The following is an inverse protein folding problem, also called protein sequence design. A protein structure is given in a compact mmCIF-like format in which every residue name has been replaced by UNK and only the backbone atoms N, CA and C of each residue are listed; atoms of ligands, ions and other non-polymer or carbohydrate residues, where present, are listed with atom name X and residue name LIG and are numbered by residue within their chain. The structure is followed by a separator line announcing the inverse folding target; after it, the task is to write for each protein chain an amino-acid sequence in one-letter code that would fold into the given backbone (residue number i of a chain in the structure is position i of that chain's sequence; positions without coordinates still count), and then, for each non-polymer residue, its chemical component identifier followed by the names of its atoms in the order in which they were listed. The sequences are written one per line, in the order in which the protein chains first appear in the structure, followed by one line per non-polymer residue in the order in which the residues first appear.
data_IF_247719983011
#
_entry.id   IF_247719983011
#
_cell.length_a   1.000
_cell.length_b   1.000
_cell.length_c   1.000
_cell.angle_alpha   90.00
_cell.angle_beta   90.00
_cell.angle_gamma   90.00
#
_symmetry.space_group_name_H-M   'P 1'
#
loop_
_entity.id
_entity.type
_entity.pdbx_description
1 polymer ?
#
# COMPACT_ATOMS: atom_id res chain seq x y z
N UNK A 1 10.68 10.63 0.42
CA UNK A 1 9.71 10.68 1.47
C UNK A 1 10.01 10.52 3.05
N UNK A 2 9.99 10.95 3.92
CA UNK A 2 10.38 10.71 5.18
C UNK A 2 9.33 9.83 5.72
N UNK A 3 9.64 9.78 7.10
CA UNK A 3 8.79 8.26 7.55
C UNK A 3 7.33 8.86 7.79
N UNK A 4 7.14 10.19 7.89
CA UNK A 4 5.63 10.66 8.23
C UNK A 4 4.76 10.56 7.27
N UNK A 5 5.17 10.91 5.96
CA UNK A 5 4.98 10.86 4.58
C UNK A 5 4.60 9.74 4.21
N UNK A 6 5.18 8.36 4.62
CA UNK A 6 5.33 6.97 4.14
C UNK A 6 4.10 6.62 4.93
N UNK A 7 4.03 6.84 6.17
CA UNK A 7 2.69 6.33 7.29
C UNK A 7 1.09 7.48 6.43
N UNK A 8 1.53 8.16 6.03
CA UNK A 8 0.02 9.23 5.52
C UNK A 8 -0.34 8.16 4.27
N UNK A 9 0.67 7.76 3.24
CA UNK A 9 0.48 7.22 2.65
C UNK A 9 -0.30 6.01 2.29
N UNK A 10 0.66 4.74 3.14
CA UNK A 10 0.08 3.56 3.47
C UNK A 10 -1.62 4.19 4.23
N UNK A 11 -1.65 4.44 5.10
CA UNK A 11 -3.18 5.23 5.69
C UNK A 11 -4.57 5.27 4.77
N UNK A 12 -3.91 6.64 3.95
CA UNK A 12 -4.56 6.67 3.11
C UNK A 12 -5.05 5.72 2.19
N UNK A 13 -3.73 4.96 1.36
CA UNK A 13 -3.75 4.15 0.54
C UNK A 13 -5.29 3.35 1.20
N UNK A 14 -4.82 2.58 2.75
CA UNK A 14 -5.92 1.13 3.27
C UNK A 14 -7.27 2.29 2.88
N UNK A 15 -7.26 3.27 3.42
CA UNK A 15 -8.99 3.80 4.13
C UNK A 15 -9.59 4.11 2.41
N UNK A 16 -9.05 4.08 1.38
CA UNK A 16 -9.18 4.26 -0.28
C UNK A 16 -9.65 2.87 -0.37
N UNK A 17 -8.66 1.66 -0.01
CA UNK A 17 -9.30 0.55 -0.46
C UNK A 17 -10.70 -0.03 0.28
N UNK A 18 -10.43 0.39 1.30
CA UNK A 18 -11.83 -0.12 2.17
C UNK A 18 -12.87 0.45 1.87
N UNK A 19 -13.17 2.09 1.28
CA UNK A 19 -14.23 2.87 0.90
C UNK A 19 -14.57 2.27 -0.09
N UNK A 20 -13.77 2.08 -1.31
CA UNK A 20 -13.43 2.07 -2.88
C UNK A 20 -14.40 0.27 -3.55
N UNK A 21 -13.56 -0.65 -2.69
CA UNK A 21 -13.55 -1.86 -2.64
C UNK A 21 -14.31 -2.95 -2.01
N UNK A 22 -14.93 -2.24 -0.38
CA UNK A 22 -15.52 -3.16 0.18
C UNK A 22 -14.47 -3.47 1.49
N UNK A 23 -13.37 -3.13 1.10
CA UNK A 23 -12.47 -4.19 2.17
C UNK A 23 -12.55 -4.10 3.91
N UNK A 24 -11.99 -5.81 4.30
CA UNK A 24 -12.68 -5.04 5.74
C UNK A 24 -10.93 -4.85 6.34
N UNK A 25 -10.44 -4.04 6.58
CA UNK A 25 -9.06 -3.89 6.83
C UNK A 25 -8.58 -3.05 7.63
N UNK A 26 -7.90 -3.02 8.62
CA UNK A 26 -7.45 -2.35 9.74
C UNK A 26 -5.79 -1.98 9.98
N UNK A 27 -5.46 -1.29 10.47
CA UNK A 27 -3.84 -1.39 10.69
C UNK A 27 -3.81 -1.45 11.81
N UNK A 28 -2.72 -2.13 12.27
CA UNK A 28 -2.84 -2.32 14.10
C UNK A 28 -1.37 -1.32 14.09
N UNK A 29 -0.30 -1.64 13.60
CA UNK A 29 0.98 -1.31 13.28
C UNK A 29 1.76 -0.74 12.65
N UNK A 30 2.53 0.28 12.32
CA UNK A 30 3.51 0.70 11.06
C UNK A 30 4.63 1.31 11.95
N UNK A 31 5.59 0.42 11.29
CA UNK A 31 7.46 0.41 11.75
C UNK A 31 8.24 1.02 10.61
N UNK A 32 9.36 1.33 10.90
CA UNK A 32 10.68 1.10 9.81
C UNK A 32 11.57 0.55 10.88
N UNK A 33 12.57 -0.58 10.26
CA UNK A 33 13.63 -0.89 10.39
C UNK A 33 14.40 -1.54 8.83
N UNK A 34 15.90 -1.13 9.29
CA UNK A 34 16.76 -1.56 7.94
C UNK A 34 16.24 -1.63 6.51
N UNK A 35 15.88 -0.85 6.25
CA UNK A 35 15.19 -0.06 4.77
C UNK A 35 13.87 -0.63 4.11
N UNK A 36 13.46 -0.81 5.27
CA UNK A 36 11.85 -1.84 5.11
C UNK A 36 11.02 -0.61 6.05
N UNK A 37 10.08 -0.48 5.16
CA UNK A 37 8.70 -0.01 5.80
C UNK A 37 7.69 -1.37 6.26
N UNK A 38 7.23 -1.46 7.36
CA UNK A 38 6.42 -2.60 8.05
C UNK A 38 5.26 -2.07 8.41
N UNK A 39 4.26 -2.83 8.02
CA UNK A 39 2.35 -2.18 8.23
C UNK A 39 1.93 -4.16 8.45
N UNK A 40 1.94 -3.95 9.28
CA UNK A 40 0.78 -4.98 9.86
C UNK A 40 -0.60 -4.56 10.23
N UNK A 41 -1.64 -5.80 9.34
CA UNK A 41 -2.83 -5.57 9.34
C UNK A 41 -3.96 -6.65 9.66
N UNK A 42 -4.76 -6.14 10.30
CA UNK A 42 -5.99 -7.01 10.58
C UNK A 42 -6.83 -7.03 9.70
N UNK A 43 -7.55 -7.69 8.69
CA UNK A 43 -8.66 -8.20 7.99
C UNK A 43 -9.17 -9.23 8.32
N UNK A 44 -10.67 -9.38 7.29
CA UNK A 44 -11.16 -10.31 7.41
C UNK A 44 -11.67 -10.74 6.43
N UNK A 45 -11.71 -12.21 5.93
CA UNK A 45 -11.93 -13.23 4.42
C UNK A 45 -13.23 -14.02 4.81
N UNK A 46 -13.99 -14.13 4.18
CA UNK A 46 -15.01 -15.42 4.09
C UNK A 46 -15.33 -15.17 5.86
N UNK A 47 -15.44 -14.17 6.59
CA UNK A 47 -16.11 -14.62 8.18
C UNK A 47 -14.35 -14.76 8.79
N UNK A 48 -13.50 -14.94 8.12
CA UNK A 48 -12.22 -15.21 9.52
C UNK A 48 -11.29 -13.62 9.69
N UNK A 49 -10.85 -13.82 10.48
CA UNK A 49 -10.05 -12.93 10.94
C UNK A 49 -8.69 -13.49 11.07
N UNK A 50 -7.60 -12.70 10.07
CA UNK A 50 -6.48 -12.86 9.52
C UNK A 50 -6.11 -11.52 10.20
N UNK A 51 -4.14 -12.06 10.48
CA UNK A 51 -3.23 -10.90 10.78
C UNK A 51 -2.08 -11.23 9.71
N UNK A 52 -1.42 -10.06 9.35
CA UNK A 52 -0.59 -10.31 7.96
C UNK A 52 0.46 -9.01 8.16
N UNK A 53 1.78 -9.17 8.21
CA UNK A 53 2.72 -8.05 7.99
C UNK A 53 2.95 -7.73 6.76
N UNK A 54 2.80 -6.78 6.00
CA UNK A 54 3.63 -6.22 4.76
C UNK A 54 4.83 -5.38 4.82
N UNK A 55 5.95 -5.85 4.13
CA UNK A 55 6.98 -5.06 4.26
C UNK A 55 7.39 -4.38 3.05
N UNK A 56 7.41 -3.25 2.98
CA UNK A 56 7.62 -1.95 1.59
C UNK A 56 9.32 -2.09 1.43
N UNK A 57 10.08 -1.78 0.76
CA UNK A 57 10.92 -1.60 0.73
C UNK A 57 10.99 -0.01 0.15
N UNK A 58 12.26 0.76 0.42
CA UNK A 58 12.22 2.23 0.41
C UNK A 58 12.33 3.05 -1.29
N UNK A 59 12.61 2.07 -2.15
CA UNK A 59 12.28 2.56 -3.38
C UNK A 59 10.73 2.43 -3.62
N UNK A 60 10.47 2.09 -3.43
CA UNK A 60 8.54 1.74 -3.51
C UNK A 60 8.24 3.21 -3.48
N UNK A 61 8.49 3.78 -2.15
CA UNK A 61 7.85 5.29 -1.70
C UNK A 61 8.47 6.63 -2.92
N UNK A 62 9.69 5.92 -3.82
CA UNK A 62 10.00 7.13 -4.95
C UNK A 62 8.60 7.00 -5.95
N UNK A 63 8.72 8.23 -6.33
CA UNK A 63 7.44 8.68 -7.17
C UNK A 63 7.87 7.94 -8.67
N UNK A 64 9.13 7.82 -8.67
CA UNK A 64 10.00 7.70 -10.25
C UNK A 64 10.31 5.88 -10.14
N UNK A 65 9.98 5.29 -8.85
CA UNK A 65 10.14 3.63 -8.96
C UNK A 65 9.27 2.73 -9.17
N UNK A 66 9.54 2.13 -10.53
CA UNK A 66 8.53 1.04 -10.67
C UNK A 66 9.22 -0.18 -11.15
N UNK A 67 9.31 -1.25 -9.73
CA UNK A 67 9.79 -2.14 -10.01
C UNK A 67 8.96 -3.61 -10.34
N UNK A 68 7.88 -3.39 -10.67
CA UNK A 68 7.23 -4.38 -11.38
C UNK A 68 6.66 -4.20 -12.64
N UNK A 69 6.73 -5.01 -13.77
CA UNK A 69 6.35 -4.80 -14.79
C UNK A 69 4.82 -4.51 -15.08
N UNK A 70 4.12 -4.87 -14.12
CA UNK A 70 2.46 -4.93 -14.43
C UNK A 70 1.93 -3.75 -13.74
N UNK A 71 3.10 -2.57 -13.01
CA UNK A 71 2.45 -1.51 -12.80
C UNK A 71 2.80 -0.35 -13.93
N UNK A 72 3.56 -0.68 -14.77
CA UNK A 72 4.59 0.44 -16.08
C UNK A 72 2.82 0.68 -17.10
N UNK A 73 1.98 -0.12 -16.79
CA UNK A 73 0.55 0.00 -17.38
C UNK A 73 -0.08 1.01 -16.45
N UNK A 74 -0.30 1.51 -15.38
CA UNK A 74 -1.08 2.12 -14.54
C UNK A 74 -0.82 3.69 -14.57
N UNK A 75 -2.14 4.12 -15.03
CA UNK A 75 -2.05 5.18 -15.80
C UNK A 75 -2.43 6.55 -15.08
N UNK A 76 -0.92 6.79 -14.89
CA UNK A 76 -0.58 8.19 -14.29
C UNK A 76 -1.03 9.20 -14.41
N UNK A 77 -2.00 10.72 -13.59
CA UNK A 77 -2.08 11.73 -14.69
C UNK A 77 -0.52 12.61 -14.89
N UNK A 78 -0.89 13.63 -15.26
CA UNK A 78 0.74 14.02 -15.97
C UNK A 78 0.65 14.97 -14.76
N UNK A 79 -0.18 15.68 -14.18
CA UNK A 79 -0.21 16.52 -13.32
C UNK A 79 -0.20 16.13 -11.75
N UNK A 80 0.07 14.72 -11.83
CA UNK A 80 0.33 14.53 -10.32
C UNK A 80 1.55 14.53 -9.84
N UNK A 81 1.40 15.17 -8.51
CA UNK A 81 2.78 15.62 -7.65
C UNK A 81 3.03 13.68 -7.26
N UNK A 82 4.07 14.19 -6.83
CA UNK A 82 5.32 12.76 -6.00
C UNK A 82 3.84 12.28 -5.26
N UNK A 83 3.58 12.48 -4.35
CA UNK A 83 2.41 11.74 -3.25
C UNK A 83 1.44 11.33 -3.79
N UNK A 84 0.78 11.98 -5.18
CA UNK A 84 -0.13 11.55 -5.71
C UNK A 84 0.59 10.45 -6.63
N UNK A 85 1.62 10.05 -6.67
CA UNK A 85 2.28 9.03 -7.82
C UNK A 85 2.26 8.05 -7.21
N UNK A 86 2.86 8.23 -5.67
CA UNK A 86 3.15 7.33 -4.67
C UNK A 86 2.00 6.50 -4.02
N UNK A 87 1.08 7.44 -3.83
CA UNK A 87 -0.60 6.90 -3.50
C UNK A 87 -0.89 6.00 -4.73
N UNK A 88 -0.95 6.35 -6.11
CA UNK A 88 -1.65 5.37 -7.39
C UNK A 88 -0.91 4.41 -7.30
N UNK A 89 0.59 4.35 -7.02
CA UNK A 89 1.63 3.16 -6.99
C UNK A 89 1.40 1.76 -5.95
N UNK A 90 1.26 2.47 -4.77
CA UNK A 90 1.13 1.37 -3.87
C UNK A 90 -0.40 1.24 -3.57
N UNK A 91 -1.24 1.73 -4.41
CA UNK A 91 -2.65 1.43 -4.08
C UNK A 91 -2.89 -0.04 -4.86
N UNK A 92 -2.25 0.00 -6.31
CA UNK A 92 -1.81 -0.85 -7.00
C UNK A 92 -1.13 -2.28 -6.36
N UNK A 93 -0.22 -1.95 -5.64
CA UNK A 93 0.68 -2.74 -5.70
C UNK A 93 0.19 -3.36 -3.75
N UNK A 94 -0.58 -2.86 -3.13
CA UNK A 94 -1.32 -3.14 -2.01
C UNK A 94 -2.29 -3.66 -2.74
N UNK A 95 -3.03 -3.82 -3.56
CA UNK A 95 -4.68 -4.60 -3.72
C UNK A 95 -4.43 -5.79 -4.45
N UNK A 96 -2.88 -5.74 -5.18
CA UNK A 96 -2.63 -7.47 -5.40
C UNK A 96 -2.15 -8.02 -4.48
N UNK A 97 -1.51 -7.48 -3.68
CA UNK A 97 -0.90 -8.60 -2.51
C UNK A 97 -2.22 -8.96 -1.38
N UNK A 98 -3.00 -7.94 -1.37
CA UNK A 98 -4.66 -8.40 -0.48
C UNK A 98 -4.98 -9.38 -1.22
N UNK A 99 -5.38 -9.15 -2.55
CA UNK A 99 -5.54 -10.31 -3.34
C UNK A 99 -5.16 -11.71 -3.25
N UNK A 100 -3.60 -11.30 -3.35
CA UNK A 100 -3.31 -13.24 -2.79
C UNK A 100 -3.07 -13.23 -1.45
N UNK A 101 -2.90 -12.80 -0.96
CA UNK A 101 -3.20 -13.27 0.63
C UNK A 101 -4.18 -13.60 1.20
N UNK A 102 -5.50 -13.16 -0.32
CA UNK A 102 -6.85 -13.80 0.13
C UNK A 102 -7.42 -15.27 -0.16
N UNK A 103 -6.43 -15.76 -1.08
CA UNK A 103 -6.19 -16.69 -1.93
C UNK A 103 -6.59 -17.94 -1.00
#
# INVERSE_FOLDING_TARGET
MNRKEKEQVISETIRRLVKNKGLDLKINRMWTNSGYFNVELDYVVNGKEKHQRFGFIDKWFDPNYFEFSWVKNLKIPENANDYQRVLLKMSYYFYKWYKEACQ
#
